data_IF_286631518288
#
_entry.id   IF_286631518288
#
_cell.length_a   1.000
_cell.length_b   1.000
_cell.length_c   1.000
_cell.angle_alpha   90.00
_cell.angle_beta   90.00
_cell.angle_gamma   90.00
#
_symmetry.space_group_name_H-M   'P 1'
#
loop_
_entity.id
_entity.type
_entity.pdbx_description
1 polymer ?
2 polymer ?
3 non-polymer ?
4 water ?
#
# COMPACT_ATOMS: atom_id res chain seq x y z
N UNK A 1 -7.94 -29.36 1.83
CA UNK A 1 -7.74 -27.91 1.94
C UNK A 1 -8.97 -27.17 2.42
N UNK A 2 -8.77 -25.99 3.00
CA UNK A 2 -9.89 -25.24 3.53
C UNK A 2 -10.16 -23.98 2.72
N UNK A 3 -11.39 -23.86 2.22
CA UNK A 3 -11.80 -22.64 1.54
C UNK A 3 -12.39 -21.65 2.53
N UNK A 4 -11.88 -20.42 2.53
CA UNK A 4 -12.43 -19.34 3.33
C UNK A 4 -13.16 -18.36 2.42
N UNK A 5 -14.43 -18.12 2.75
CA UNK A 5 -15.33 -17.31 1.93
C UNK A 5 -15.74 -16.06 2.71
N UNK A 6 -15.24 -14.92 2.29
CA UNK A 6 -15.49 -13.66 3.00
C UNK A 6 -16.51 -12.79 2.24
N UNK A 7 -17.40 -12.12 2.98
CA UNK A 7 -18.37 -11.21 2.38
C UNK A 7 -18.67 -10.07 3.35
N UNK A 8 -18.88 -8.84 2.81
CA UNK A 8 -18.87 -8.44 1.40
C UNK A 8 -17.46 -8.03 0.98
N UNK A 9 -17.25 -7.85 -0.32
CA UNK A 9 -15.96 -7.38 -0.83
C UNK A 9 -15.77 -5.90 -0.50
N UNK A 10 -16.86 -5.15 -0.59
CA UNK A 10 -16.82 -3.72 -0.31
C UNK A 10 -17.88 -3.42 0.73
N UNK A 11 -17.52 -2.74 1.81
CA UNK A 11 -18.46 -2.40 2.86
C UNK A 11 -18.52 -0.89 3.13
N UNK A 12 -19.44 -0.20 2.45
CA UNK A 12 -19.65 1.23 2.67
C UNK A 12 -20.55 1.46 3.88
N UNK A 13 -20.09 2.28 4.82
CA UNK A 13 -20.83 2.50 6.04
C UNK A 13 -20.75 3.96 6.48
N UNK A 14 -21.89 4.51 6.89
CA UNK A 14 -21.94 5.86 7.44
C UNK A 14 -21.23 5.86 8.80
N UNK A 15 -20.38 6.86 9.07
CA UNK A 15 -19.73 6.87 10.38
C UNK A 15 -20.77 6.91 11.51
N UNK A 16 -20.56 6.13 12.56
CA UNK A 16 -21.53 6.03 13.63
C UNK A 16 -22.35 4.76 13.56
N UNK A 17 -22.49 4.21 12.37
CA UNK A 17 -23.30 3.00 12.15
C UNK A 17 -22.46 1.77 12.45
N UNK A 18 -23.11 0.66 12.82
CA UNK A 18 -22.37 -0.60 13.04
C UNK A 18 -22.02 -1.26 11.70
N UNK A 19 -21.07 -2.18 11.72
CA UNK A 19 -20.75 -2.95 10.53
C UNK A 19 -20.46 -4.39 10.88
N UNK A 20 -20.71 -5.29 9.94
CA UNK A 20 -20.41 -6.71 10.16
C UNK A 20 -19.81 -7.33 8.91
N UNK A 21 -18.72 -8.07 9.10
CA UNK A 21 -18.08 -8.81 8.01
C UNK A 21 -18.22 -10.30 8.28
N UNK A 22 -18.66 -11.04 7.27
CA UNK A 22 -18.86 -12.48 7.40
C UNK A 22 -17.70 -13.27 6.83
N UNK A 23 -17.44 -14.43 7.43
CA UNK A 23 -16.42 -15.34 6.95
C UNK A 23 -16.92 -16.78 7.15
N UNK A 24 -16.88 -17.57 6.10
CA UNK A 24 -17.37 -18.93 6.13
C UNK A 24 -16.24 -19.87 5.79
N UNK A 25 -16.11 -20.96 6.55
CA UNK A 25 -15.11 -22.00 6.26
C UNK A 25 -15.77 -23.24 5.68
N UNK A 26 -15.03 -23.97 4.84
CA UNK A 26 -15.59 -25.17 4.23
C UNK A 26 -15.66 -26.37 5.17
N UNK A 27 -15.01 -26.29 6.32
CA UNK A 27 -15.17 -27.30 7.37
C UNK A 27 -15.03 -26.61 8.73
N UNK A 28 -15.52 -27.23 9.80
CA UNK A 28 -15.43 -26.61 11.12
C UNK A 28 -13.99 -26.27 11.51
N UNK A 29 -13.80 -25.13 12.14
CA UNK A 29 -12.46 -24.71 12.57
C UNK A 29 -12.24 -24.92 14.09
N UNK A 30 -13.05 -25.78 14.71
CA UNK A 30 -13.06 -26.00 16.17
C UNK A 30 -12.20 -27.18 16.72
N UNK A 31 -12.36 -27.46 18.02
CA UNK A 31 -11.65 -28.44 18.86
C UNK A 31 -10.56 -29.37 18.29
N UNK A 32 -9.39 -28.82 17.99
CA UNK A 32 -8.16 -29.59 18.07
C UNK A 32 -7.33 -28.86 19.14
N UNK A 33 -8.01 -28.48 20.22
CA UNK A 33 -7.52 -27.41 21.07
C UNK A 33 -8.41 -27.08 22.25
N UNK A 34 -9.62 -26.65 21.90
CA UNK A 34 -10.48 -25.87 22.75
C UNK A 34 -10.96 -24.74 21.85
N UNK A 35 -10.09 -24.35 20.94
CA UNK A 35 -10.25 -23.13 20.19
C UNK A 35 -10.82 -23.30 18.79
N UNK A 36 -11.32 -22.18 18.27
CA UNK A 36 -11.70 -22.03 16.87
C UNK A 36 -10.53 -21.34 16.20
N UNK A 37 -9.93 -21.99 15.20
CA UNK A 37 -8.73 -21.43 14.59
C UNK A 37 -9.02 -20.48 13.43
N UNK A 38 -9.63 -19.35 13.78
CA UNK A 38 -10.04 -18.33 12.84
C UNK A 38 -9.58 -16.99 13.39
N UNK A 39 -8.92 -16.20 12.56
CA UNK A 39 -8.35 -14.96 13.04
C UNK A 39 -8.68 -13.85 12.06
N UNK A 40 -8.74 -12.63 12.59
CA UNK A 40 -9.05 -11.45 11.79
C UNK A 40 -7.92 -10.44 11.84
N UNK A 41 -7.56 -9.93 10.66
CA UNK A 41 -6.47 -8.96 10.50
C UNK A 41 -6.89 -7.72 9.76
N UNK A 42 -6.20 -6.63 10.07
CA UNK A 42 -6.25 -5.41 9.28
C UNK A 42 -4.96 -5.26 8.50
N UNK A 43 -5.05 -5.15 7.18
CA UNK A 43 -3.85 -4.96 6.36
C UNK A 43 -3.21 -3.60 6.67
N UNK A 44 -1.89 -3.59 6.77
CA UNK A 44 -1.16 -2.35 7.01
C UNK A 44 0.04 -2.30 6.09
N UNK A 45 -0.13 -1.68 4.91
CA UNK A 45 0.98 -1.53 3.95
C UNK A 45 2.24 -1.01 4.63
N UNK A 46 3.36 -1.69 4.44
CA UNK A 46 4.63 -1.26 5.01
C UNK A 46 5.05 -1.96 6.29
N UNK A 47 4.14 -2.71 6.91
CA UNK A 47 4.45 -3.42 8.15
C UNK A 47 3.61 -4.67 8.28
N UNK A 48 3.73 -5.34 9.42
CA UNK A 48 2.89 -6.50 9.71
C UNK A 48 1.39 -6.19 9.68
N UNK A 49 0.58 -7.15 9.23
CA UNK A 49 -0.87 -6.96 9.36
C UNK A 49 -1.20 -6.91 10.85
N UNK A 50 -2.20 -6.12 11.22
CA UNK A 50 -2.54 -5.99 12.62
C UNK A 50 -3.53 -7.07 13.03
N UNK A 51 -3.18 -7.89 14.02
CA UNK A 51 -4.16 -8.83 14.56
C UNK A 51 -5.24 -8.07 15.31
N UNK A 52 -6.50 -8.34 14.96
CA UNK A 52 -7.61 -7.69 15.62
C UNK A 52 -8.25 -8.66 16.59
N UNK A 53 -8.64 -9.82 16.05
CA UNK A 53 -9.27 -10.90 16.81
C UNK A 53 -8.50 -12.16 16.51
N UNK A 54 -8.17 -12.95 17.52
CA UNK A 54 -7.53 -14.23 17.25
C UNK A 54 -8.28 -15.34 17.95
N UNK A 55 -8.13 -16.55 17.41
CA UNK A 55 -8.79 -17.74 17.95
C UNK A 55 -10.29 -17.48 18.15
N UNK A 56 -10.91 -16.95 17.11
CA UNK A 56 -12.36 -16.78 17.08
C UNK A 56 -12.89 -15.50 17.70
N UNK A 57 -12.56 -15.25 18.97
CA UNK A 57 -13.22 -14.19 19.70
C UNK A 57 -12.29 -13.40 20.64
N UNK A 58 -11.00 -13.68 20.61
CA UNK A 58 -10.09 -12.99 21.53
C UNK A 58 -9.57 -11.69 20.92
N UNK A 59 -9.94 -10.57 21.54
CA UNK A 59 -9.52 -9.26 21.05
C UNK A 59 -8.08 -9.00 21.48
N UNK A 60 -7.23 -8.63 20.52
CA UNK A 60 -5.85 -8.35 20.83
C UNK A 60 -5.72 -7.03 21.62
N UNK A 61 -4.67 -6.93 22.42
CA UNK A 61 -4.47 -5.74 23.24
C UNK A 61 -4.35 -4.51 22.37
N UNK A 62 -4.93 -3.40 22.82
CA UNK A 62 -4.88 -2.17 22.06
C UNK A 62 -6.05 -2.00 21.10
N UNK A 63 -6.67 -3.10 20.70
CA UNK A 63 -7.83 -3.03 19.81
C UNK A 63 -9.06 -2.56 20.62
N UNK A 64 -9.74 -1.51 20.15
CA UNK A 64 -10.94 -0.95 20.78
C UNK A 64 -12.05 -1.98 20.96
N UNK A 65 -12.80 -1.92 22.06
CA UNK A 65 -13.85 -2.90 22.31
C UNK A 65 -15.05 -2.72 21.40
N UNK A 66 -14.98 -1.72 20.51
CA UNK A 66 -15.92 -1.58 19.38
C UNK A 66 -15.82 -2.76 18.42
N UNK A 67 -14.66 -3.40 18.40
CA UNK A 67 -14.43 -4.57 17.56
C UNK A 67 -14.68 -5.86 18.34
N UNK A 68 -15.36 -6.81 17.73
CA UNK A 68 -15.55 -8.11 18.38
C UNK A 68 -15.67 -9.20 17.34
N UNK A 69 -15.39 -10.44 17.75
CA UNK A 69 -15.47 -11.55 16.85
C UNK A 69 -16.30 -12.66 17.46
N UNK A 70 -17.04 -13.37 16.62
CA UNK A 70 -17.78 -14.53 17.11
C UNK A 70 -17.97 -15.53 15.98
N UNK A 71 -18.57 -16.66 16.32
CA UNK A 71 -18.91 -17.67 15.36
C UNK A 71 -18.71 -19.02 15.99
N UNK A 72 -19.25 -20.05 15.36
CA UNK A 72 -18.92 -21.40 15.78
C UNK A 72 -18.91 -22.31 14.57
N UNK A 73 -17.94 -23.21 14.55
CA UNK A 73 -17.81 -24.16 13.47
C UNK A 73 -17.37 -23.53 12.17
N UNK A 74 -18.34 -23.07 11.38
CA UNK A 74 -18.07 -22.69 10.00
C UNK A 74 -18.44 -21.27 9.63
N UNK A 75 -19.22 -20.58 10.45
CA UNK A 75 -19.58 -19.21 10.11
C UNK A 75 -19.17 -18.22 11.20
N UNK A 76 -18.40 -17.22 10.79
CA UNK A 76 -17.79 -16.28 11.70
C UNK A 76 -18.11 -14.85 11.31
N UNK A 77 -18.11 -13.96 12.28
CA UNK A 77 -18.31 -12.55 11.97
C UNK A 77 -17.34 -11.68 12.71
N UNK A 78 -16.90 -10.61 12.06
CA UNK A 78 -16.19 -9.53 12.71
C UNK A 78 -17.15 -8.37 12.75
N UNK A 79 -17.43 -7.86 13.96
CA UNK A 79 -18.39 -6.78 14.13
C UNK A 79 -17.74 -5.51 14.66
N UNK A 80 -18.13 -4.38 14.08
CA UNK A 80 -17.73 -3.08 14.58
C UNK A 80 -18.99 -2.39 15.08
N UNK A 81 -19.07 -2.11 16.38
CA UNK A 81 -20.33 -1.65 16.98
C UNK A 81 -20.68 -0.23 16.53
N UNK A 82 -19.65 0.55 16.26
CA UNK A 82 -19.79 1.94 15.84
C UNK A 82 -18.56 2.27 15.00
N UNK A 83 -18.76 2.47 13.71
CA UNK A 83 -17.66 2.69 12.79
C UNK A 83 -17.18 4.13 12.89
N UNK A 84 -15.86 4.28 12.95
CA UNK A 84 -15.22 5.59 12.95
C UNK A 84 -14.42 5.80 11.66
N UNK A 85 -14.16 7.07 11.35
CA UNK A 85 -13.47 7.39 10.10
C UNK A 85 -12.14 6.67 10.00
N UNK A 86 -11.47 6.48 11.14
CA UNK A 86 -10.18 5.81 11.16
C UNK A 86 -10.25 4.32 10.86
N UNK A 87 -11.45 3.74 10.84
CA UNK A 87 -11.56 2.31 10.60
C UNK A 87 -11.42 1.90 9.13
N UNK A 88 -11.29 2.87 8.24
CA UNK A 88 -11.13 2.56 6.82
C UNK A 88 -9.94 1.62 6.62
N UNK A 89 -10.10 0.63 5.74
CA UNK A 89 -9.01 -0.26 5.44
C UNK A 89 -9.49 -1.59 4.92
N UNK A 90 -8.53 -2.50 4.75
CA UNK A 90 -8.78 -3.81 4.18
C UNK A 90 -8.63 -4.88 5.25
N UNK A 91 -9.69 -5.66 5.44
CA UNK A 91 -9.80 -6.63 6.54
C UNK A 91 -9.87 -8.05 6.01
N UNK A 92 -9.12 -8.97 6.62
CA UNK A 92 -9.07 -10.38 6.20
C UNK A 92 -9.42 -11.30 7.33
N UNK A 93 -10.17 -12.35 7.04
CA UNK A 93 -10.18 -13.51 7.95
C UNK A 93 -9.20 -14.54 7.41
N UNK A 94 -8.70 -15.39 8.29
CA UNK A 94 -7.82 -16.47 7.86
C UNK A 94 -7.90 -17.63 8.85
N UNK A 95 -7.72 -18.85 8.35
CA UNK A 95 -7.79 -20.03 9.22
C UNK A 95 -6.41 -20.67 9.40
N UNK A 96 -6.18 -21.26 10.57
CA UNK A 96 -4.93 -21.99 10.84
C UNK A 96 -5.21 -23.35 11.47
N UNK A 97 -6.42 -23.84 11.26
CA UNK A 97 -6.76 -25.20 11.67
C UNK A 97 -5.81 -26.19 11.02
N UNK A 98 -5.56 -25.95 9.74
CA UNK A 98 -4.68 -26.79 8.94
C UNK A 98 -3.74 -25.92 8.13
N UNK A 99 -2.62 -26.50 7.73
CA UNK A 99 -1.79 -25.94 6.68
C UNK A 99 -2.13 -26.64 5.35
N UNK A 100 -2.14 -25.90 4.23
CA UNK A 100 -1.84 -24.47 4.11
C UNK A 100 -2.82 -23.57 4.84
N UNK A 101 -2.30 -22.55 5.50
CA UNK A 101 -3.16 -21.47 5.96
C UNK A 101 -3.87 -20.88 4.75
N UNK A 102 -5.15 -20.51 4.92
CA UNK A 102 -5.89 -19.93 3.81
C UNK A 102 -6.69 -18.72 4.31
N UNK A 103 -7.04 -17.85 3.36
CA UNK A 103 -7.47 -16.48 3.63
C UNK A 103 -8.76 -16.16 2.90
N UNK A 104 -9.59 -15.30 3.52
CA UNK A 104 -10.73 -14.75 2.82
C UNK A 104 -10.27 -13.78 1.74
N UNK A 105 -11.22 -13.38 0.88
CA UNK A 105 -10.94 -12.46 -0.22
C UNK A 105 -10.58 -11.05 0.25
N UNK A 106 -11.02 -10.69 1.45
CA UNK A 106 -10.76 -9.37 1.98
C UNK A 106 -11.97 -8.47 1.82
N UNK A 107 -12.16 -7.59 2.78
CA UNK A 107 -13.27 -6.64 2.77
C UNK A 107 -12.70 -5.24 2.91
N UNK A 108 -13.04 -4.36 1.97
CA UNK A 108 -12.64 -2.96 2.07
C UNK A 108 -13.75 -2.16 2.75
N UNK A 109 -13.49 -1.75 3.98
CA UNK A 109 -14.42 -0.87 4.69
C UNK A 109 -14.22 0.55 4.17
N UNK A 110 -15.30 1.13 3.64
CA UNK A 110 -15.32 2.48 3.10
C UNK A 110 -16.24 3.36 3.91
N UNK A 111 -15.82 4.58 4.23
CA UNK A 111 -16.67 5.49 4.96
C UNK A 111 -17.52 6.29 3.99
N UNK A 112 -18.84 6.23 4.17
CA UNK A 112 -19.77 7.00 3.34
C UNK A 112 -20.04 8.38 3.93
N UNK A 113 -19.39 9.39 3.36
CA UNK A 113 -19.60 10.74 3.83
C UNK A 113 -20.40 11.55 2.82
N UNK A 114 -20.71 12.80 3.13
CA UNK A 114 -21.39 13.66 2.17
C UNK A 114 -20.52 13.91 0.93
N UNK A 115 -21.16 14.22 -0.19
CA UNK A 115 -20.44 14.55 -1.41
C UNK A 115 -19.53 15.76 -1.19
N UNK A 116 -18.31 15.68 -1.71
CA UNK A 116 -17.35 16.77 -1.62
C UNK A 116 -16.71 16.96 -2.98
N UNK A 117 -16.82 18.16 -3.52
CA UNK A 117 -16.28 18.46 -4.85
C UNK A 117 -14.78 18.60 -4.77
N UNK A 118 -14.07 18.13 -5.80
CA UNK A 118 -12.61 18.28 -5.73
C UNK A 118 -12.18 19.72 -5.93
N UNK A 119 -11.12 20.09 -5.24
CA UNK A 119 -10.40 21.33 -5.52
C UNK A 119 -9.29 20.99 -6.49
N UNK A 120 -9.27 21.67 -7.63
CA UNK A 120 -8.42 21.30 -8.75
C UNK A 120 -7.27 22.28 -8.90
N UNK A 121 -6.06 21.74 -9.05
CA UNK A 121 -4.86 22.55 -9.23
C UNK A 121 -4.10 22.03 -10.44
N UNK A 122 -3.47 22.92 -11.19
CA UNK A 122 -2.65 22.43 -12.30
C UNK A 122 -1.23 22.99 -12.17
N UNK A 123 -0.23 22.15 -12.47
CA UNK A 123 1.17 22.50 -12.42
C UNK A 123 1.85 22.33 -13.77
N UNK A 124 2.42 23.43 -14.29
CA UNK A 124 3.25 23.30 -15.48
C UNK A 124 4.51 22.48 -15.19
N UNK A 125 5.17 21.97 -16.23
CA UNK A 125 6.49 21.40 -15.98
C UNK A 125 7.41 22.47 -15.40
N UNK A 126 8.24 22.07 -14.45
CA UNK A 126 9.21 22.96 -13.86
C UNK A 126 10.28 23.31 -14.87
N UNK A 127 10.87 24.49 -14.74
CA UNK A 127 12.00 24.84 -15.58
C UNK A 127 13.13 23.80 -15.42
N UNK A 128 13.28 23.28 -14.20
CA UNK A 128 14.30 22.28 -13.93
C UNK A 128 14.08 21.02 -14.75
N UNK A 129 12.84 20.54 -14.80
CA UNK A 129 12.55 19.36 -15.60
C UNK A 129 12.76 19.65 -17.09
N UNK A 130 12.27 20.80 -17.55
CA UNK A 130 12.43 21.17 -18.96
C UNK A 130 13.89 21.20 -19.38
N UNK A 131 14.77 21.65 -18.49
CA UNK A 131 16.17 21.69 -18.83
C UNK A 131 16.71 20.27 -19.00
N UNK A 132 16.08 19.30 -18.34
CA UNK A 132 16.53 17.92 -18.44
C UNK A 132 15.98 17.24 -19.69
N UNK A 133 15.04 17.91 -20.37
CA UNK A 133 14.54 17.45 -21.65
C UNK A 133 13.18 16.76 -21.62
N UNK A 134 12.51 16.75 -20.48
CA UNK A 134 11.19 16.14 -20.42
C UNK A 134 10.17 17.15 -19.88
N UNK A 135 8.89 16.84 -20.07
CA UNK A 135 7.84 17.72 -19.61
C UNK A 135 6.71 16.88 -19.01
N UNK A 136 6.45 17.09 -17.72
CA UNK A 136 5.32 16.47 -17.07
C UNK A 136 4.38 17.57 -16.60
N UNK A 137 3.11 17.46 -16.97
CA UNK A 137 2.09 18.40 -16.53
C UNK A 137 1.27 17.63 -15.49
N UNK A 138 1.07 18.23 -14.32
CA UNK A 138 0.39 17.51 -13.24
C UNK A 138 -0.91 18.20 -12.88
N UNK A 139 -1.98 17.42 -12.85
CA UNK A 139 -3.27 17.91 -12.39
C UNK A 139 -3.61 17.25 -11.05
N UNK A 140 -3.99 18.06 -10.07
CA UNK A 140 -4.31 17.57 -8.73
C UNK A 140 -5.79 17.77 -8.41
N UNK A 141 -6.46 16.70 -8.04
CA UNK A 141 -7.85 16.76 -7.57
C UNK A 141 -7.78 16.49 -6.09
N UNK A 142 -8.11 17.49 -5.29
CA UNK A 142 -7.91 17.39 -3.84
C UNK A 142 -9.18 17.29 -3.03
N UNK A 143 -9.19 16.31 -2.13
CA UNK A 143 -10.21 16.13 -1.10
C UNK A 143 -11.63 16.06 -1.64
N UNK A 144 -11.92 14.99 -2.38
CA UNK A 144 -13.24 14.79 -2.92
C UNK A 144 -13.85 13.46 -2.48
N UNK A 145 -15.17 13.37 -2.67
CA UNK A 145 -15.93 12.16 -2.37
C UNK A 145 -17.23 12.22 -3.17
N UNK A 146 -17.67 11.11 -3.77
CA UNK A 146 -17.08 9.77 -3.78
C UNK A 146 -15.88 9.67 -4.68
N UNK A 147 -15.34 8.46 -4.77
CA UNK A 147 -14.07 8.25 -5.44
C UNK A 147 -14.13 8.43 -6.95
N UNK A 148 -15.29 8.14 -7.55
CA UNK A 148 -15.44 8.23 -9.00
C UNK A 148 -15.17 9.64 -9.52
N UNK A 149 -14.21 9.77 -10.44
CA UNK A 149 -13.85 11.05 -11.04
C UNK A 149 -13.30 10.80 -12.42
N UNK A 150 -13.54 11.72 -13.33
CA UNK A 150 -12.94 11.63 -14.67
C UNK A 150 -12.03 12.82 -14.92
N UNK A 151 -10.82 12.57 -15.38
CA UNK A 151 -9.90 13.63 -15.74
C UNK A 151 -9.64 13.53 -17.24
N UNK A 152 -9.84 14.64 -17.93
CA UNK A 152 -9.56 14.71 -19.37
C UNK A 152 -8.53 15.79 -19.64
N UNK A 153 -7.48 15.44 -20.38
CA UNK A 153 -6.44 16.40 -20.72
C UNK A 153 -6.69 16.98 -22.11
N UNK A 154 -6.46 18.28 -22.25
CA UNK A 154 -6.57 18.92 -23.56
C UNK A 154 -5.34 19.76 -23.81
N UNK A 155 -4.80 19.67 -25.01
CA UNK A 155 -3.63 20.46 -25.40
C UNK A 155 -3.96 21.22 -26.66
N UNK A 156 -4.08 22.54 -26.55
CA UNK A 156 -4.65 23.38 -27.61
C UNK A 156 -5.94 22.75 -28.13
N UNK A 157 -6.79 22.35 -27.19
CA UNK A 157 -8.10 21.76 -27.44
C UNK A 157 -8.09 20.38 -28.12
N UNK A 158 -6.91 19.78 -28.23
CA UNK A 158 -6.83 18.39 -28.68
C UNK A 158 -6.99 17.45 -27.49
N UNK A 159 -7.95 16.55 -27.56
CA UNK A 159 -8.19 15.62 -26.47
C UNK A 159 -7.07 14.60 -26.41
N UNK A 160 -6.42 14.50 -25.26
CA UNK A 160 -5.36 13.53 -25.05
C UNK A 160 -5.93 12.19 -24.61
N UNK A 161 -5.53 11.12 -25.29
CA UNK A 161 -6.02 9.80 -24.94
C UNK A 161 -4.84 8.83 -24.90
N UNK A 162 -4.54 8.32 -23.72
CA UNK A 162 -3.46 7.34 -23.59
C UNK A 162 -2.11 7.90 -23.19
N UNK A 163 -1.99 9.21 -23.02
CA UNK A 163 -0.67 9.72 -22.64
C UNK A 163 -0.66 10.33 -21.24
N UNK A 164 -1.56 9.84 -20.41
CA UNK A 164 -1.54 10.25 -19.01
C UNK A 164 -1.63 9.05 -18.08
N UNK A 165 -1.13 9.23 -16.87
CA UNK A 165 -1.25 8.21 -15.83
C UNK A 165 -1.82 8.86 -14.59
N UNK A 166 -2.63 8.12 -13.83
CA UNK A 166 -3.15 8.70 -12.61
C UNK A 166 -3.06 7.72 -11.46
N UNK A 167 -3.07 8.27 -10.24
CA UNK A 167 -3.20 7.42 -9.08
C UNK A 167 -3.95 8.17 -8.01
N UNK A 168 -4.50 7.39 -7.08
CA UNK A 168 -5.45 7.90 -6.10
C UNK A 168 -5.00 7.46 -4.73
N UNK A 169 -5.16 8.34 -3.75
CA UNK A 169 -4.84 7.99 -2.37
C UNK A 169 -5.89 7.07 -1.78
N UNK A 170 -5.51 6.41 -0.69
CA UNK A 170 -6.48 5.68 0.10
C UNK A 170 -7.39 6.70 0.74
N UNK A 171 -8.55 6.26 1.19
CA UNK A 171 -9.49 7.16 1.82
C UNK A 171 -8.88 7.77 3.10
N UNK A 172 -8.97 9.10 3.22
CA UNK A 172 -8.35 9.79 4.37
C UNK A 172 -8.96 9.31 5.69
N UNK A 173 -8.10 9.05 6.68
CA UNK A 173 -8.54 8.49 7.95
C UNK A 173 -9.26 9.50 8.85
N UNK A 174 -9.23 10.78 8.49
CA UNK A 174 -9.89 11.82 9.27
C UNK A 174 -11.12 12.38 8.58
N UNK A 175 -10.98 12.84 7.32
CA UNK A 175 -12.12 13.44 6.64
C UNK A 175 -12.74 12.56 5.55
N UNK A 176 -12.19 11.37 5.33
CA UNK A 176 -12.81 10.33 4.50
C UNK A 176 -12.91 10.72 3.03
N UNK A 177 -12.06 11.65 2.60
CA UNK A 177 -12.01 12.04 1.20
C UNK A 177 -10.90 11.32 0.48
N UNK A 178 -10.89 11.49 -0.83
CA UNK A 178 -9.82 11.00 -1.70
C UNK A 178 -9.12 12.17 -2.35
N UNK A 179 -7.90 11.94 -2.81
CA UNK A 179 -7.21 12.88 -3.66
C UNK A 179 -6.62 12.11 -4.84
N UNK A 180 -6.45 12.79 -5.97
CA UNK A 180 -6.00 12.11 -7.18
C UNK A 180 -4.99 12.99 -7.89
N UNK A 181 -3.97 12.34 -8.47
CA UNK A 181 -2.97 13.04 -9.26
C UNK A 181 -3.00 12.45 -10.67
N UNK A 182 -3.05 13.30 -11.68
CA UNK A 182 -2.96 12.84 -13.06
C UNK A 182 -1.76 13.52 -13.69
N UNK A 183 -0.91 12.74 -14.34
CA UNK A 183 0.28 13.29 -14.98
C UNK A 183 0.23 13.08 -16.48
N UNK A 184 0.29 14.18 -17.21
CA UNK A 184 0.37 14.14 -18.66
C UNK A 184 1.83 14.25 -19.07
N UNK A 185 2.29 13.27 -19.83
CA UNK A 185 3.67 13.21 -20.27
C UNK A 185 3.82 13.64 -21.74
N UNK A 186 4.77 14.55 -21.98
CA UNK A 186 5.15 14.97 -23.34
C UNK A 186 6.64 15.19 -23.46
N UNK A 187 7.16 15.10 -24.69
CA UNK A 187 8.54 15.53 -24.91
C UNK A 187 8.61 17.05 -24.76
N UNK A 188 9.77 17.56 -24.37
CA UNK A 188 9.95 19.00 -24.26
C UNK A 188 9.65 19.68 -25.59
N UNK A 189 10.12 19.08 -26.69
CA UNK A 189 9.87 19.62 -28.02
C UNK A 189 8.37 19.81 -28.23
N UNK A 190 7.58 18.81 -27.86
CA UNK A 190 6.14 18.88 -28.02
C UNK A 190 5.50 19.86 -27.03
N UNK A 191 6.07 19.97 -25.83
CA UNK A 191 5.53 20.93 -24.88
C UNK A 191 5.70 22.36 -25.43
N UNK A 192 6.85 22.63 -26.02
CA UNK A 192 7.14 23.98 -26.52
C UNK A 192 6.33 24.32 -27.78
N UNK A 193 5.82 23.31 -28.47
CA UNK A 193 4.99 23.51 -29.66
C UNK A 193 3.57 24.03 -29.32
N UNK A 194 3.19 24.01 -28.05
CA UNK A 194 1.82 24.34 -27.71
C UNK A 194 1.64 25.37 -26.60
N UNK A 195 0.42 25.92 -26.55
CA UNK A 195 0.09 27.05 -25.69
C UNK A 195 -0.79 26.65 -24.52
N UNK A 196 -1.99 26.17 -24.82
CA UNK A 196 -3.00 25.99 -23.78
C UNK A 196 -3.02 24.55 -23.25
N UNK A 197 -2.73 24.42 -21.95
CA UNK A 197 -2.75 23.13 -21.28
C UNK A 197 -3.89 23.08 -20.30
N UNK A 198 -4.77 22.10 -20.46
CA UNK A 198 -6.03 22.09 -19.73
C UNK A 198 -6.35 20.74 -19.14
N UNK A 199 -6.76 20.76 -17.88
CA UNK A 199 -7.21 19.59 -17.13
C UNK A 199 -8.71 19.76 -16.84
N UNK A 200 -9.54 18.89 -17.42
CA UNK A 200 -10.98 18.99 -17.23
C UNK A 200 -11.48 17.88 -16.32
N UNK A 201 -12.19 18.26 -15.26
CA UNK A 201 -12.56 17.32 -14.20
C UNK A 201 -14.08 17.17 -14.09
N UNK A 202 -14.52 15.92 -14.13
CA UNK A 202 -15.92 15.58 -13.95
C UNK A 202 -16.09 14.86 -12.62
N UNK A 203 -17.05 15.32 -11.83
CA UNK A 203 -17.30 14.73 -10.53
C UNK A 203 -18.71 15.05 -10.09
N UNK A 204 -19.30 14.18 -9.27
CA UNK A 204 -20.67 14.33 -8.80
C UNK A 204 -20.93 15.68 -8.14
N UNK A 205 -19.91 16.22 -7.46
CA UNK A 205 -20.07 17.47 -6.75
C UNK A 205 -20.03 18.71 -7.63
N UNK A 206 -19.68 18.54 -8.91
CA UNK A 206 -19.60 19.64 -9.86
C UNK A 206 -20.78 19.61 -10.82
N UNK A 207 -21.56 20.69 -10.89
CA UNK A 207 -22.73 20.71 -11.76
C UNK A 207 -22.35 20.43 -13.20
N UNK A 208 -21.20 20.96 -13.58
CA UNK A 208 -20.62 20.82 -14.91
C UNK A 208 -19.13 20.65 -14.70
N UNK A 209 -18.44 20.04 -15.68
CA UNK A 209 -17.01 19.84 -15.49
C UNK A 209 -16.24 21.13 -15.27
N UNK A 210 -15.22 21.06 -14.44
CA UNK A 210 -14.36 22.20 -14.14
C UNK A 210 -13.08 22.07 -14.97
N UNK A 211 -12.67 23.15 -15.61
CA UNK A 211 -11.40 23.13 -16.32
C UNK A 211 -10.40 24.08 -15.67
N UNK A 212 -9.24 23.55 -15.29
CA UNK A 212 -8.12 24.39 -14.87
C UNK A 212 -7.11 24.38 -15.99
N UNK A 213 -6.62 25.55 -16.36
CA UNK A 213 -5.68 25.60 -17.46
C UNK A 213 -4.60 26.63 -17.20
N UNK A 214 -3.54 26.57 -17.98
CA UNK A 214 -2.53 27.61 -18.02
C UNK A 214 -2.05 27.78 -19.44
N UNK A 215 -1.55 28.97 -19.74
CA UNK A 215 -0.86 29.22 -21.00
C UNK A 215 0.64 29.09 -20.74
N UNK A 216 1.30 28.26 -21.55
CA UNK A 216 2.72 28.00 -21.38
C UNK A 216 3.56 29.28 -21.28
N UNK A 217 4.36 29.35 -20.21
CA UNK A 217 5.38 30.37 -20.08
C UNK A 217 4.86 31.75 -19.76
N UNK A 218 3.64 31.86 -19.23
CA UNK A 218 3.12 33.17 -18.89
C UNK A 218 2.79 33.31 -17.39
N UNK A 219 3.52 34.22 -16.77
CA UNK A 219 3.42 34.51 -15.35
C UNK A 219 2.01 34.96 -14.95
N UNK B 1 10.04 -9.48 25.19
CA UNK B 1 9.04 -9.23 24.15
C UNK B 1 9.30 -10.06 22.88
N UNK B 2 8.26 -10.67 22.32
CA UNK B 2 8.38 -11.46 21.09
C UNK B 2 8.63 -10.58 19.90
N UNK B 3 9.67 -10.96 19.17
CA UNK B 3 10.20 -10.09 18.11
C UNK B 3 10.70 -10.99 16.97
N UNK B 4 10.26 -10.65 15.76
CA UNK B 4 10.68 -11.31 14.51
C UNK B 4 11.00 -10.19 13.54
N UNK B 5 12.24 -10.13 13.10
CA UNK B 5 12.65 -9.07 12.19
C UNK B 5 13.31 -9.68 10.97
N UNK B 6 12.88 -9.24 9.80
CA UNK B 6 13.30 -9.82 8.54
C UNK B 6 14.39 -8.99 7.87
N UNK B 7 15.12 -9.61 6.96
CA UNK B 7 16.14 -8.90 6.21
C UNK B 7 15.51 -7.90 5.27
N UNK B 8 16.32 -7.02 4.72
CA UNK B 8 15.83 -5.90 3.93
C UNK B 8 15.33 -6.22 2.53
N UNK B 9 14.72 -5.24 1.90
CA UNK B 9 14.18 -5.36 0.54
C UNK B 9 15.21 -5.88 -0.46
N UNK B 10 14.71 -6.64 -1.43
CA UNK B 10 15.53 -7.32 -2.42
C UNK B 10 15.04 -6.98 -3.81
N UNK B 11 15.97 -6.85 -4.73
CA UNK B 11 15.60 -6.66 -6.11
C UNK B 11 16.39 -7.68 -6.92
N UNK B 12 15.69 -8.43 -7.74
CA UNK B 12 16.32 -9.55 -8.47
C UNK B 12 15.90 -9.55 -9.93
N UNK B 13 16.76 -10.10 -10.80
CA UNK B 13 16.41 -10.35 -12.19
C UNK B 13 15.67 -11.67 -12.29
N UNK B 14 14.77 -11.82 -13.29
CA UNK B 14 14.12 -13.10 -13.50
C UNK B 14 15.12 -14.25 -13.64
N UNK B 15 14.84 -15.36 -12.96
CA UNK B 15 15.71 -16.52 -12.99
C UNK B 15 16.59 -16.64 -11.77
N UNK B 16 16.80 -15.53 -11.06
CA UNK B 16 17.67 -15.54 -9.89
C UNK B 16 16.93 -16.08 -8.67
N UNK B 17 17.67 -16.47 -7.63
CA UNK B 17 17.03 -16.82 -6.36
C UNK B 17 17.04 -15.65 -5.38
N UNK B 18 16.27 -15.76 -4.31
CA UNK B 18 16.33 -14.80 -3.23
C UNK B 18 16.28 -15.58 -1.91
N UNK B 19 17.03 -15.11 -0.91
CA UNK B 19 17.01 -15.71 0.41
C UNK B 19 16.65 -14.63 1.43
N UNK B 20 15.57 -14.87 2.18
CA UNK B 20 15.11 -13.90 3.18
C UNK B 20 15.32 -14.51 4.57
N UNK B 21 15.81 -13.71 5.52
CA UNK B 21 15.99 -14.20 6.89
C UNK B 21 14.92 -13.64 7.81
N UNK B 22 14.73 -14.35 8.93
CA UNK B 22 13.73 -14.02 9.93
C UNK B 22 14.41 -14.24 11.28
N UNK B 23 14.98 -13.17 11.84
CA UNK B 23 15.70 -13.28 13.11
C UNK B 23 14.74 -13.04 14.27
N UNK B 24 14.79 -13.91 15.28
CA UNK B 24 13.84 -13.81 16.38
C UNK B 24 14.50 -13.56 17.73
N UNK B 25 13.72 -13.04 18.68
CA UNK B 25 14.15 -12.94 20.07
C UNK B 25 12.92 -12.93 20.96
N UNK B 26 13.14 -13.10 22.26
CA UNK B 26 12.07 -12.96 23.23
C UNK B 26 11.15 -14.15 23.43
N UNK B 27 11.51 -15.30 22.84
CA UNK B 27 10.76 -16.53 23.07
C UNK B 27 11.61 -17.74 22.73
N UNK B 28 11.19 -18.90 23.22
CA UNK B 28 11.88 -20.17 22.96
C UNK B 28 11.68 -20.60 21.51
N UNK B 29 12.71 -20.38 20.71
CA UNK B 29 12.65 -20.60 19.27
C UNK B 29 12.20 -22.01 18.90
N UNK B 30 12.62 -23.00 19.67
CA UNK B 30 12.31 -24.38 19.34
C UNK B 30 10.85 -24.77 19.58
N UNK B 31 10.09 -23.90 20.25
CA UNK B 31 8.74 -24.24 20.65
C UNK B 31 7.65 -23.94 19.61
N UNK B 32 8.00 -23.16 18.59
CA UNK B 32 7.00 -22.73 17.58
C UNK B 32 7.42 -22.98 16.14
N UNK B 33 6.46 -23.36 15.30
CA UNK B 33 6.68 -23.35 13.86
C UNK B 33 6.88 -21.93 13.35
N UNK B 34 7.68 -21.80 12.29
CA UNK B 34 7.80 -20.53 11.56
C UNK B 34 7.20 -20.72 10.18
N UNK B 35 6.16 -19.92 9.89
CA UNK B 35 5.48 -19.96 8.61
C UNK B 35 5.94 -18.81 7.74
N UNK B 36 5.84 -18.98 6.43
CA UNK B 36 6.07 -17.89 5.49
C UNK B 36 4.85 -17.67 4.63
N UNK B 37 4.47 -16.41 4.48
CA UNK B 37 3.29 -15.97 3.74
C UNK B 37 3.71 -14.84 2.82
N UNK B 38 3.15 -14.77 1.61
CA UNK B 38 3.44 -13.60 0.79
C UNK B 38 2.14 -12.94 0.30
N UNK B 39 2.25 -11.68 -0.09
CA UNK B 39 1.14 -11.03 -0.78
C UNK B 39 1.65 -10.22 -1.96
N UNK B 40 1.20 -10.62 -3.14
CA UNK B 40 1.57 -9.98 -4.40
C UNK B 40 0.58 -8.88 -4.73
N UNK B 41 1.01 -7.88 -5.52
CA UNK B 41 0.08 -6.82 -5.90
C UNK B 41 -1.19 -7.36 -6.58
N UNK B 42 -2.35 -6.88 -6.15
CA UNK B 42 -3.61 -7.28 -6.73
C UNK B 42 -4.01 -8.72 -6.45
N UNK B 43 -3.37 -9.32 -5.46
CA UNK B 43 -3.65 -10.71 -5.11
C UNK B 43 -3.93 -10.84 -3.62
N UNK B 44 -4.60 -11.93 -3.24
CA UNK B 44 -4.78 -12.21 -1.83
C UNK B 44 -3.50 -12.78 -1.26
N UNK B 45 -3.41 -12.89 0.06
CA UNK B 45 -2.24 -13.55 0.67
C UNK B 45 -2.18 -15.03 0.34
N UNK B 46 -0.96 -15.57 0.37
CA UNK B 46 -0.67 -16.95 0.03
C UNK B 46 0.28 -17.55 1.06
N UNK B 47 -0.07 -18.70 1.64
CA UNK B 47 0.85 -19.45 2.51
C UNK B 47 1.86 -20.22 1.65
N UNK B 48 3.13 -20.01 1.94
CA UNK B 48 4.23 -20.63 1.19
C UNK B 48 4.62 -21.96 1.83
N UNK B 49 4.75 -21.96 3.15
CA UNK B 49 5.16 -23.18 3.84
C UNK B 49 5.55 -22.91 5.29
N UNK B 50 6.10 -23.88 5.94
CA UNK B 50 6.55 -23.72 7.32
C UNK B 50 7.69 -24.66 7.63
N UNK B 51 8.45 -24.28 8.63
CA UNK B 51 9.48 -25.16 9.16
C UNK B 51 9.23 -25.36 10.64
N UNK B 52 9.48 -26.58 11.13
CA UNK B 52 9.42 -26.87 12.56
C UNK B 52 10.84 -26.86 13.11
N UNK B 53 11.16 -25.85 13.92
CA UNK B 53 12.54 -25.73 14.40
C UNK B 53 13.12 -26.96 15.08
N UNK B 54 12.38 -27.63 15.96
CA UNK B 54 13.00 -28.69 16.76
C UNK B 54 13.46 -29.88 15.90
N UNK B 55 12.75 -30.13 14.80
CA UNK B 55 13.05 -31.27 13.95
C UNK B 55 13.70 -30.88 12.63
N UNK B 56 13.57 -29.62 12.26
CA UNK B 56 13.95 -29.17 10.94
C UNK B 56 12.99 -29.51 9.84
N UNK B 57 11.88 -30.14 10.21
CA UNK B 57 10.92 -30.62 9.25
C UNK B 57 10.25 -29.48 8.51
N UNK B 58 10.07 -29.67 7.21
CA UNK B 58 9.44 -28.65 6.37
C UNK B 58 8.17 -29.15 5.69
N UNK B 59 7.27 -28.21 5.41
CA UNK B 59 6.06 -28.49 4.65
C UNK B 59 5.79 -27.28 3.77
N UNK B 60 5.70 -27.49 2.45
CA UNK B 60 5.47 -26.40 1.49
C UNK B 60 4.17 -26.59 0.74
N UNK B 61 3.52 -25.50 0.37
CA UNK B 61 2.35 -25.59 -0.49
C UNK B 61 2.76 -26.15 -1.85
N UNK B 62 1.82 -26.81 -2.52
CA UNK B 62 2.09 -27.48 -3.80
C UNK B 62 2.75 -26.55 -4.82
N UNK B 63 2.27 -25.31 -4.86
CA UNK B 63 2.74 -24.30 -5.80
C UNK B 63 4.25 -24.04 -5.66
N UNK B 64 4.78 -24.24 -4.47
CA UNK B 64 6.18 -23.94 -4.20
C UNK B 64 7.08 -25.17 -4.04
N UNK B 65 6.51 -26.37 -4.14
CA UNK B 65 7.31 -27.59 -4.13
C UNK B 65 8.37 -27.50 -5.25
N UNK B 66 9.63 -27.74 -4.89
CA UNK B 66 10.72 -27.68 -5.85
C UNK B 66 11.23 -26.30 -6.18
N UNK B 67 10.67 -25.27 -5.54
CA UNK B 67 11.06 -23.88 -5.75
C UNK B 67 11.60 -23.24 -4.48
N UNK B 68 11.14 -23.74 -3.34
CA UNK B 68 11.43 -23.07 -2.08
C UNK B 68 12.19 -24.01 -1.13
N UNK B 69 13.10 -23.44 -0.36
CA UNK B 69 13.79 -24.18 0.68
C UNK B 69 13.72 -23.38 1.97
N UNK B 70 13.15 -23.99 3.00
CA UNK B 70 13.15 -23.36 4.31
C UNK B 70 14.17 -24.03 5.20
N UNK B 71 14.94 -23.21 5.90
CA UNK B 71 15.94 -23.72 6.83
C UNK B 71 15.84 -22.93 8.11
N UNK B 72 16.64 -23.34 9.09
CA UNK B 72 16.76 -22.61 10.31
C UNK B 72 18.08 -22.89 11.02
N UNK B 73 18.57 -21.91 11.77
CA UNK B 73 19.74 -22.16 12.60
C UNK B 73 19.36 -21.95 14.06
N UNK B 74 19.38 -23.04 14.82
CA UNK B 74 18.99 -22.99 16.21
C UNK B 74 19.89 -22.07 17.04
N UNK B 75 21.19 -22.09 16.77
CA UNK B 75 22.11 -21.28 17.58
C UNK B 75 21.85 -19.79 17.39
N UNK B 76 21.20 -19.43 16.28
CA UNK B 76 20.95 -18.03 15.97
C UNK B 76 19.47 -17.66 16.08
N UNK B 77 18.64 -18.63 16.45
CA UNK B 77 17.19 -18.39 16.55
C UNK B 77 16.64 -17.71 15.30
N UNK B 78 17.05 -18.22 14.14
CA UNK B 78 16.74 -17.55 12.88
C UNK B 78 16.22 -18.54 11.86
N UNK B 79 15.16 -18.17 11.14
CA UNK B 79 14.66 -19.00 10.05
C UNK B 79 14.96 -18.35 8.71
N UNK B 80 15.11 -19.16 7.67
CA UNK B 80 15.36 -18.65 6.33
C UNK B 80 14.40 -19.21 5.31
N UNK B 81 14.11 -18.41 4.29
CA UNK B 81 13.32 -18.85 3.15
C UNK B 81 14.07 -18.50 1.86
N UNK B 82 14.42 -19.51 1.08
CA UNK B 82 15.04 -19.27 -0.22
C UNK B 82 14.08 -19.67 -1.34
N UNK B 83 13.82 -18.73 -2.24
CA UNK B 83 12.92 -19.01 -3.37
C UNK B 83 13.71 -18.90 -4.65
N UNK B 84 13.72 -19.96 -5.44
CA UNK B 84 14.55 -19.97 -6.64
C UNK B 84 13.70 -19.78 -7.92
N UNK B 85 14.39 -19.53 -9.04
CA UNK B 85 13.74 -19.32 -10.32
C UNK B 85 12.70 -18.22 -10.33
N UNK B 86 13.04 -17.06 -9.76
CA UNK B 86 12.09 -15.98 -9.61
C UNK B 86 11.52 -15.50 -10.94
N UNK B 87 10.21 -15.26 -10.94
CA UNK B 87 9.53 -14.69 -12.10
C UNK B 87 8.87 -13.39 -11.67
N UNK B 88 8.32 -12.68 -12.65
CA UNK B 88 7.72 -11.38 -12.41
C UNK B 88 6.60 -11.45 -11.37
N UNK B 89 5.82 -12.53 -11.40
CA UNK B 89 4.71 -12.66 -10.45
C UNK B 89 5.14 -13.21 -9.09
N UNK B 90 6.45 -13.33 -8.88
CA UNK B 90 6.96 -13.56 -7.53
C UNK B 90 7.21 -12.24 -6.82
N UNK B 91 7.00 -11.12 -7.53
CA UNK B 91 7.08 -9.82 -6.92
C UNK B 91 5.99 -9.72 -5.84
N UNK B 92 6.40 -9.47 -4.61
CA UNK B 92 5.49 -9.56 -3.47
C UNK B 92 6.16 -9.10 -2.19
N UNK B 93 5.36 -8.86 -1.15
CA UNK B 93 5.91 -8.73 0.19
C UNK B 93 5.84 -10.10 0.86
N UNK B 94 6.97 -10.54 1.41
CA UNK B 94 7.09 -11.84 2.05
C UNK B 94 7.16 -11.67 3.57
N UNK B 95 6.41 -12.49 4.30
CA UNK B 95 6.38 -12.42 5.75
C UNK B 95 6.75 -13.73 6.41
N UNK B 96 7.50 -13.66 7.52
CA UNK B 96 7.62 -14.82 8.39
C UNK B 96 6.62 -14.63 9.52
N UNK B 97 6.11 -15.75 10.04
CA UNK B 97 5.08 -15.71 11.07
C UNK B 97 5.33 -16.79 12.11
N UNK B 98 5.43 -16.37 13.37
CA UNK B 98 5.48 -17.37 14.44
C UNK B 98 4.10 -18.00 14.58
N UNK B 99 4.05 -19.33 14.61
CA UNK B 99 2.77 -20.01 14.69
C UNK B 99 2.03 -19.75 15.98
N UNK B 100 0.77 -20.20 16.02
CA UNK B 100 -0.09 -19.92 17.17
C UNK B 100 0.17 -20.78 18.41
N UNK B 101 0.66 -21.99 18.21
CA UNK B 101 0.69 -22.98 19.28
C UNK B 101 2.10 -23.50 19.57
N UNK B 102 2.36 -23.81 20.84
CA UNK B 102 3.66 -24.36 21.21
C UNK B 102 3.59 -25.86 21.51
N UNK B 103 2.54 -26.52 21.06
CA UNK B 103 2.40 -27.95 21.29
C UNK B 103 1.68 -28.27 22.59
N UNK B 104 1.41 -27.22 23.37
CA UNK B 104 0.63 -27.35 24.60
C UNK B 104 -0.53 -26.36 24.62
N UNK B 105 -0.24 -25.10 24.32
CA UNK B 105 -1.26 -24.05 24.34
C UNK B 105 -1.19 -23.19 23.07
N UNK B 106 -2.27 -22.46 22.80
CA UNK B 106 -2.34 -21.62 21.60
C UNK B 106 -2.71 -20.17 21.94
N UNK B 107 -2.18 -19.22 21.17
CA UNK B 107 -2.54 -17.82 21.35
C UNK B 107 -2.42 -17.12 20.01
N UNK B 108 -2.09 -15.84 20.00
CA UNK B 108 -1.96 -15.12 18.74
C UNK B 108 -0.69 -15.44 17.97
N UNK B 109 -0.68 -15.11 16.69
CA UNK B 109 0.53 -15.20 15.91
C UNK B 109 1.34 -13.90 16.08
N UNK B 110 2.63 -14.00 15.80
CA UNK B 110 3.47 -12.80 15.70
C UNK B 110 4.12 -12.75 14.34
N UNK B 111 3.95 -11.63 13.65
CA UNK B 111 4.46 -11.45 12.28
C UNK B 111 5.75 -10.65 12.20
N UNK B 112 6.61 -11.02 11.27
CA UNK B 112 7.71 -10.14 10.86
C UNK B 112 7.18 -8.91 10.13
N UNK B 113 8.06 -7.95 9.85
CA UNK B 113 7.59 -6.68 9.30
C UNK B 113 7.40 -6.74 7.77
N UNK B 114 7.82 -7.84 7.16
CA UNK B 114 7.70 -8.00 5.72
C UNK B 114 9.00 -7.67 5.01
N UNK B 115 9.20 -8.36 3.89
CA UNK B 115 10.35 -8.11 3.02
C UNK B 115 9.82 -7.96 1.61
N UNK B 116 10.01 -6.78 1.02
CA UNK B 116 9.65 -6.59 -0.39
C UNK B 116 10.68 -7.27 -1.30
N UNK B 117 10.21 -8.14 -2.18
CA UNK B 117 11.07 -8.73 -3.23
C UNK B 117 10.52 -8.24 -4.57
N UNK B 118 11.31 -7.46 -5.29
CA UNK B 118 10.92 -7.00 -6.59
C UNK B 118 11.64 -7.81 -7.66
N UNK B 119 10.90 -8.44 -8.57
CA UNK B 119 11.52 -9.22 -9.63
C UNK B 119 11.31 -8.52 -10.96
N UNK B 120 12.40 -8.14 -11.63
CA UNK B 120 12.30 -7.28 -12.78
C UNK B 120 13.61 -7.25 -13.54
N UNK B 121 13.52 -7.01 -14.85
CA UNK B 121 14.71 -6.83 -15.68
C UNK B 121 15.39 -5.48 -15.45
N UNK B 122 14.65 -4.55 -14.86
CA UNK B 122 15.16 -3.21 -14.61
C UNK B 122 16.32 -3.18 -13.63
N UNK B 123 17.13 -2.14 -13.73
CA UNK B 123 18.28 -1.96 -12.85
C UNK B 123 18.00 -0.80 -11.93
N UNK B 124 18.56 -0.87 -10.73
CA UNK B 124 18.36 0.17 -9.71
C UNK B 124 18.77 1.53 -10.26
N UNK B 125 17.94 2.55 -9.98
CA UNK B 125 18.24 3.90 -10.44
C UNK B 125 17.61 4.90 -9.49
N UNK B 126 18.34 5.98 -9.19
CA UNK B 126 17.81 7.01 -8.32
C UNK B 126 16.87 7.94 -9.07
N UNK B 127 15.98 8.61 -8.33
CA UNK B 127 15.02 9.53 -8.94
C UNK B 127 15.60 10.92 -9.16
N UNK B 128 15.03 11.67 -10.09
CA UNK B 128 15.22 13.11 -10.12
C UNK B 128 14.07 13.69 -9.33
N UNK B 129 14.30 14.81 -8.66
CA UNK B 129 13.25 15.45 -7.87
C UNK B 129 12.99 16.84 -8.43
N UNK B 130 11.76 17.09 -8.86
CA UNK B 130 11.42 18.36 -9.48
C UNK B 130 10.35 19.07 -8.68
N UNK B 131 10.42 20.39 -8.59
CA UNK B 131 9.40 21.09 -7.81
C UNK B 131 8.08 21.26 -8.57
N UNK B 132 6.99 21.19 -7.83
CA UNK B 132 5.68 21.55 -8.35
C UNK B 132 5.30 22.86 -7.68
N UNK B 133 5.53 23.96 -8.38
CA UNK B 133 5.54 25.26 -7.73
C UNK B 133 4.16 25.90 -7.72
N UNK B 134 3.85 26.65 -6.64
CA UNK B 134 2.58 27.36 -6.51
C UNK B 134 2.56 28.66 -7.30
N UNK B 135 1.47 29.44 -7.15
CA UNK B 135 1.28 30.69 -7.88
C UNK B 135 1.24 30.45 -9.39
N UNK B 142 -5.45 32.71 -1.41
CA UNK B 142 -5.94 32.05 -0.22
C UNK B 142 -5.22 30.76 0.14
N UNK B 143 -5.58 29.68 -0.55
CA UNK B 143 -4.89 28.41 -0.36
C UNK B 143 -4.11 28.07 -1.61
N UNK B 144 -2.90 27.57 -1.44
CA UNK B 144 -2.04 27.18 -2.56
C UNK B 144 -1.66 25.71 -2.46
N UNK B 145 -1.50 25.05 -3.60
CA UNK B 145 -0.93 23.70 -3.61
C UNK B 145 0.49 23.75 -4.14
N UNK B 146 1.35 22.97 -3.54
CA UNK B 146 2.71 22.80 -4.05
C UNK B 146 3.09 21.35 -3.87
N UNK B 147 4.21 20.94 -4.46
CA UNK B 147 4.61 19.55 -4.31
C UNK B 147 5.96 19.25 -4.93
N UNK B 148 6.25 17.96 -5.01
CA UNK B 148 7.48 17.45 -5.62
C UNK B 148 7.12 16.28 -6.52
N UNK B 149 7.73 16.28 -7.70
CA UNK B 149 7.64 15.17 -8.63
C UNK B 149 8.91 14.35 -8.48
N UNK B 150 8.75 13.09 -8.11
CA UNK B 150 9.87 12.17 -7.91
C UNK B 150 9.87 11.19 -9.09
N UNK B 151 10.79 11.40 -10.03
CA UNK B 151 10.64 10.80 -11.35
C UNK B 151 11.74 9.82 -11.73
N UNK B 152 11.32 8.71 -12.34
CA UNK B 152 12.23 7.74 -12.97
C UNK B 152 13.20 7.07 -12.01
N UNK B 153 12.65 6.33 -11.05
CA UNK B 153 13.49 5.56 -10.13
C UNK B 153 13.08 4.11 -10.16
N UNK B 154 13.96 3.24 -9.65
CA UNK B 154 13.69 1.81 -9.53
C UNK B 154 14.61 1.26 -8.45
N UNK B 155 14.10 0.36 -7.60
CA UNK B 155 12.74 -0.11 -7.46
C UNK B 155 11.96 0.74 -6.49
N UNK B 156 10.76 0.30 -6.16
CA UNK B 156 10.06 0.87 -5.02
C UNK B 156 10.83 0.46 -3.76
N UNK B 157 10.66 1.20 -2.65
CA UNK B 157 9.85 2.41 -2.50
C UNK B 157 10.70 3.68 -2.39
N UNK B 158 10.05 4.83 -2.45
CA UNK B 158 10.66 6.08 -2.00
C UNK B 158 9.83 6.59 -0.85
N UNK B 159 10.47 7.31 0.08
CA UNK B 159 9.73 7.97 1.12
C UNK B 159 9.80 9.47 0.91
N UNK B 160 8.73 10.16 1.24
CA UNK B 160 8.69 11.60 1.09
C UNK B 160 8.12 12.19 2.37
N UNK B 161 8.85 13.13 2.95
CA UNK B 161 8.29 13.92 4.03
C UNK B 161 8.38 15.40 3.64
N UNK B 162 7.74 16.24 4.43
CA UNK B 162 7.79 17.69 4.20
C UNK B 162 8.33 18.40 5.42
N UNK B 163 9.25 19.34 5.19
CA UNK B 163 9.90 20.10 6.25
C UNK B 163 10.41 19.21 7.37
N UNK B 164 11.10 18.14 6.96
CA UNK B 164 11.67 17.15 7.85
C UNK B 164 10.68 16.54 8.83
N UNK B 165 9.43 16.43 8.41
CA UNK B 165 8.40 15.81 9.24
C UNK B 165 7.58 16.80 10.03
N UNK B 166 7.96 18.07 9.98
CA UNK B 166 7.23 19.10 10.72
C UNK B 166 5.91 19.46 10.04
N UNK B 167 5.80 19.14 8.75
CA UNK B 167 4.60 19.45 7.99
C UNK B 167 3.92 18.17 7.54
N UNK B 168 2.73 17.91 8.11
CA UNK B 168 2.01 16.67 7.82
C UNK B 168 0.58 16.95 7.39
N UNK B 169 0.00 18.03 7.91
CA UNK B 169 -1.38 18.37 7.60
C UNK B 169 -1.53 18.72 6.13
N UNK B 170 -2.45 18.04 5.44
CA UNK B 170 -2.72 18.36 4.05
C UNK B 170 -1.74 17.75 3.04
N UNK B 171 -0.84 16.90 3.51
CA UNK B 171 0.10 16.22 2.62
C UNK B 171 -0.56 15.00 1.98
N UNK B 172 -0.36 14.84 0.67
CA UNK B 172 -0.77 13.62 -0.02
C UNK B 172 0.38 13.13 -0.87
N UNK B 173 0.93 11.98 -0.49
CA UNK B 173 1.92 11.33 -1.31
C UNK B 173 1.23 10.20 -2.04
N UNK B 174 1.23 10.29 -3.36
CA UNK B 174 0.46 9.39 -4.21
C UNK B 174 1.19 8.08 -4.47
N UNK B 175 0.42 7.02 -4.74
CA UNK B 175 1.06 5.79 -5.20
C UNK B 175 1.88 6.03 -6.47
N UNK B 176 3.03 5.38 -6.55
CA UNK B 176 3.85 5.47 -7.76
C UNK B 176 3.16 4.82 -8.93
N UNK B 177 3.41 5.33 -10.13
CA UNK B 177 2.98 4.64 -11.32
C UNK B 177 4.22 4.05 -12.00
N UNK B 178 4.07 2.84 -12.52
CA UNK B 178 5.15 2.22 -13.28
C UNK B 178 5.06 2.68 -14.73
N UNK B 179 5.97 3.59 -15.10
CA UNK B 179 6.00 4.11 -16.46
C UNK B 179 6.34 3.00 -17.46
N UNK B 180 6.11 3.27 -18.74
CA UNK B 180 6.35 2.28 -19.79
C UNK B 180 7.82 1.91 -19.92
N UNK B 181 8.68 2.73 -19.31
CA UNK B 181 10.13 2.52 -19.40
C UNK B 181 10.67 1.72 -18.21
N UNK B 182 9.76 1.12 -17.44
CA UNK B 182 10.15 0.26 -16.33
C UNK B 182 10.58 1.00 -15.08
N UNK B 183 10.53 2.34 -15.14
CA UNK B 183 10.89 3.17 -14.00
C UNK B 183 9.66 3.80 -13.38
N UNK B 184 9.70 4.05 -12.08
CA UNK B 184 8.56 4.61 -11.37
C UNK B 184 8.58 6.13 -11.31
N UNK B 185 7.39 6.71 -11.14
CA UNK B 185 7.24 8.15 -10.92
C UNK B 185 6.11 8.38 -9.92
N UNK B 186 6.32 9.30 -8.99
CA UNK B 186 5.22 9.70 -8.10
C UNK B 186 5.27 11.17 -7.79
N UNK B 187 4.15 11.68 -7.29
CA UNK B 187 4.08 13.05 -6.81
C UNK B 187 3.69 13.06 -5.34
N UNK B 188 4.16 14.08 -4.63
CA UNK B 188 3.74 14.36 -3.28
C UNK B 188 3.34 15.83 -3.25
N UNK B 189 2.17 16.12 -2.69
CA UNK B 189 1.68 17.49 -2.67
C UNK B 189 1.25 17.90 -1.27
N UNK B 190 1.08 19.20 -1.09
CA UNK B 190 0.59 19.74 0.16
C UNK B 190 -0.12 21.05 -0.14
N UNK B 191 -1.18 21.35 0.61
CA UNK B 191 -1.81 22.63 0.45
C UNK B 191 -1.39 23.51 1.62
N UNK B 192 -1.08 24.76 1.33
CA UNK B 192 -0.57 25.69 2.33
C UNK B 192 -1.22 27.06 2.14
N UNK B 193 -1.15 27.92 3.16
CA UNK B 193 -1.70 29.27 2.96
C UNK B 193 -0.85 30.08 1.98
N UNK B 194 -1.49 30.75 1.02
CA UNK B 194 -0.74 31.55 0.05
C UNK B 194 0.01 32.70 0.72
N UNK B 195 -0.52 33.16 1.85
CA UNK B 195 0.09 34.24 2.61
C UNK B 195 1.49 33.89 3.07
N UNK B 196 1.80 32.59 3.10
CA UNK B 196 3.08 32.10 3.60
C UNK B 196 4.11 31.89 2.50
N UNK B 197 3.67 31.96 1.24
CA UNK B 197 4.58 31.69 0.13
C UNK B 197 5.65 32.78 0.05
N UNK B 198 6.91 32.38 -0.05
CA UNK B 198 8.00 33.33 -0.04
C UNK B 198 8.46 33.74 1.35
N UNK B 199 7.78 33.22 2.36
CA UNK B 199 8.14 33.49 3.74
C UNK B 199 8.46 32.18 4.46
N UNK B 200 7.48 31.29 4.57
CA UNK B 200 7.70 29.95 5.09
C UNK B 200 8.36 29.06 4.05
N UNK B 201 9.48 28.43 4.40
CA UNK B 201 10.13 27.51 3.47
C UNK B 201 9.43 26.15 3.42
N UNK B 202 9.30 25.62 2.21
CA UNK B 202 8.69 24.32 2.01
C UNK B 202 9.70 23.42 1.32
N UNK B 203 10.11 22.38 2.03
CA UNK B 203 11.12 21.45 1.54
C UNK B 203 10.57 20.03 1.55
N UNK B 204 10.68 19.32 0.42
CA UNK B 204 10.28 17.93 0.39
C UNK B 204 11.53 17.09 0.58
N UNK B 205 11.47 16.18 1.54
CA UNK B 205 12.59 15.31 1.85
C UNK B 205 12.36 13.97 1.19
N UNK B 206 13.18 13.66 0.18
CA UNK B 206 12.99 12.44 -0.61
C UNK B 206 14.11 11.45 -0.29
N UNK B 207 13.75 10.20 -0.06
CA UNK B 207 14.75 9.19 0.20
C UNK B 207 14.47 7.93 -0.59
N UNK B 208 15.41 7.56 -1.44
CA UNK B 208 15.33 6.32 -2.18
C UNK B 208 16.50 5.45 -1.78
N UNK B 209 16.32 4.68 -0.72
CA UNK B 209 17.41 3.92 -0.14
C UNK B 209 18.07 2.90 -1.09
N UNK B 210 17.28 2.23 -1.97
CA UNK B 210 17.93 1.29 -2.89
C UNK B 210 19.09 1.88 -3.71
N UNK B 211 19.00 3.16 -4.07
CA UNK B 211 20.08 3.82 -4.79
C UNK B 211 20.89 4.72 -3.88
N UNK B 212 20.61 4.63 -2.58
CA UNK B 212 21.15 5.55 -1.58
C UNK B 212 21.06 7.01 -2.03
N UNK B 213 19.87 7.41 -2.47
CA UNK B 213 19.62 8.77 -2.91
C UNK B 213 18.74 9.52 -1.90
N UNK B 214 19.29 10.55 -1.27
CA UNK B 214 18.52 11.42 -0.40
C UNK B 214 18.62 12.85 -0.90
N UNK B 215 17.48 13.50 -1.10
CA UNK B 215 17.43 14.86 -1.61
C UNK B 215 16.46 15.68 -0.79
N UNK B 216 16.89 16.86 -0.37
CA UNK B 216 16.02 17.86 0.23
C UNK B 216 15.81 18.98 -0.78
N UNK B 217 14.61 19.04 -1.35
CA UNK B 217 14.28 19.99 -2.41
C UNK B 217 13.39 21.13 -1.91
N UNK B 218 13.88 22.36 -1.94
CA UNK B 218 13.03 23.51 -1.65
C UNK B 218 12.11 23.79 -2.83
N UNK B 219 10.84 24.04 -2.52
CA UNK B 219 9.85 24.35 -3.52
C UNK B 219 9.44 25.80 -3.34
N UNK B 220 9.70 26.62 -4.36
CA UNK B 220 9.45 28.05 -4.26
C UNK B 220 8.47 28.49 -5.34
N UNK B 221 7.63 29.50 -5.04
CA UNK B 221 6.68 29.96 -6.03
C UNK B 221 7.38 30.53 -7.27
N UNK B 222 6.73 30.44 -8.43
CA UNK B 222 7.35 30.91 -9.68
C UNK B 222 7.12 32.40 -9.89
X LIG C 1 0.68 -23.31 14.33
X LIG C 1 -0.07 -22.05 14.09
X LIG C 1 2.06 -23.14 13.92
X LIG C 1 0.04 -24.38 13.57
X LIG C 1 0.65 -23.64 15.75
X LIG D 1 1.42 -28.87 10.26
X LIG D 1 2.12 -27.62 9.94
X LIG D 1 0.03 -28.77 9.82
X LIG D 1 2.08 -29.97 9.57
X LIG D 1 1.44 -29.07 11.69
#
# INVERSE_FOLDING_TARGET
DVVMTQSPLSLPVTPGEPASISCRSSQSLLHRSGHKYLHWYLQRPGQSPQVLIYLGSNRASGVPDRFSGSGSGTDFTLKISRVEAEDVGLYYCMQTLQTPWTFGQGTKVEIKRTVAAPSVFIFPPSDEQLKSGTASVVCLLNNFYPREAKVQWKVDNALQSGNSQESVTEQDSKDSTYSLSSTLTLSKADYEKHKVYACEVTHQGLSSPVTKSFNRGEC
QVQLVQSGAEVKKPGAPVKVSCETSGYRFSDYNVHWVRQAPGQGPEWIGRISPNSGGTKYAQKFQGRVTMTRDMSMNTAYMELSGLRSDDTAVYYCVRGHCDGTTCSRAYWGQGTLVTVSSASTKGPSVFPLAPSSKSTSGGTAALGCLVKDYFPEPVTVSWNSGALTSGVHTFPAVLQSSGLYSLSSVVTVPSSSLGTQTYICNVNHKPSNTKVDKRVEPKSC
SO4 S O1 O2 O3 O4
SO4 S O1 O2 O3 O4
#
